data_IF_571326134151
#
_entry.id   IF_571326134151
#
_cell.length_a   1.000
_cell.length_b   1.000
_cell.length_c   1.000
_cell.angle_alpha   90.00
_cell.angle_beta   90.00
_cell.angle_gamma   90.00
#
_symmetry.space_group_name_H-M   'P 1'
#
loop_
_entity.id
_entity.type
_entity.pdbx_description
1 polymer ?
#
# COMPACT_ATOMS: atom_id res chain seq x y z
N UNK A 1 4.30 -15.31 21.08
CA UNK A 1 3.78 -14.31 19.40
C UNK A 1 4.79 -15.28 18.35
N UNK A 2 6.28 -15.90 18.61
CA UNK A 2 6.60 -16.76 17.20
C UNK A 2 6.38 -17.77 17.47
N UNK A 3 6.40 -18.42 18.78
CA UNK A 3 6.07 -20.05 19.21
C UNK A 3 4.61 -19.77 18.83
N UNK A 4 4.08 -19.03 19.23
CA UNK A 4 2.47 -19.54 19.43
C UNK A 4 2.22 -19.33 18.02
N UNK A 5 2.65 -18.31 16.61
CA UNK A 5 2.90 -19.01 14.85
C UNK A 5 3.04 -19.58 14.48
N UNK A 6 4.59 -20.47 15.06
CA UNK A 6 4.98 -21.56 14.64
C UNK A 6 3.69 -23.18 14.98
N UNK A 7 3.32 -23.02 16.51
CA UNK A 7 2.13 -23.74 16.70
C UNK A 7 1.40 -23.77 16.04
N UNK A 8 0.69 -23.00 15.34
CA UNK A 8 -0.67 -22.59 14.34
C UNK A 8 -0.48 -22.97 13.17
N UNK A 9 1.05 -23.19 12.38
CA UNK A 9 1.56 -23.76 11.13
C UNK A 9 1.43 -25.21 11.18
N UNK A 10 1.97 -25.65 12.08
CA UNK A 10 2.13 -26.91 12.62
C UNK A 10 0.23 -27.30 12.81
N UNK A 11 -0.40 -26.90 13.42
CA UNK A 11 -1.27 -27.05 13.61
C UNK A 11 -2.54 -26.86 12.71
N UNK A 12 -1.89 -27.00 11.46
CA UNK A 12 -2.97 -25.76 10.26
C UNK A 12 -2.88 -27.48 9.69
N UNK A 13 -4.23 -27.95 9.39
CA UNK A 13 -4.37 -28.66 8.63
C UNK A 13 -5.03 -28.54 6.82
N UNK A 14 -4.34 -28.53 5.93
CA UNK A 14 -4.69 -28.25 5.01
C UNK A 14 -5.88 -28.97 3.99
N UNK A 15 -6.52 -27.69 3.61
CA UNK A 15 -7.90 -28.72 2.92
C UNK A 15 -7.54 -27.93 1.24
N UNK A 16 -8.00 -29.08 0.14
CA UNK A 16 -7.81 -29.42 -0.99
C UNK A 16 -9.25 -28.37 -1.63
N UNK A 17 -8.86 -27.39 -2.65
CA UNK A 17 -9.92 -26.60 -3.23
C UNK A 17 -9.26 -26.34 -4.53
N UNK A 18 -10.41 -25.99 -5.49
CA UNK A 18 -10.09 -25.72 -6.95
C UNK A 18 -11.16 -24.72 -7.28
N UNK A 19 -9.90 -23.80 -8.12
CA UNK A 19 -10.52 -22.66 -8.84
C UNK A 19 -10.89 -22.95 -9.88
N UNK A 20 -12.17 -22.49 -10.45
CA UNK A 20 -12.13 -22.37 -11.91
C UNK A 20 -11.65 -21.23 -12.64
N UNK A 21 -11.05 -20.81 -14.01
CA UNK A 21 -11.25 -19.58 -14.23
C UNK A 21 -11.71 -19.89 -15.84
N UNK A 22 -12.41 -18.68 -16.28
CA UNK A 22 -12.49 -18.58 -18.38
C UNK A 22 -12.18 -17.50 -18.52
N UNK A 23 -11.66 -17.53 -19.86
CA UNK A 23 -11.28 -17.24 -21.11
C UNK A 23 -11.99 -16.08 -21.40
N UNK A 24 -12.53 -14.91 -21.62
CA UNK A 24 -13.58 -14.94 -22.30
C UNK A 24 -13.01 -13.51 -23.49
N UNK A 25 -13.45 -13.62 -24.05
CA UNK A 25 -13.68 -11.90 -24.96
C UNK A 25 -14.83 -11.45 -25.71
N UNK A 26 -15.15 -10.61 -25.73
CA UNK A 26 -16.11 -10.10 -26.92
C UNK A 26 -16.80 -10.49 -28.10
N UNK A 27 -18.16 -11.09 -28.80
CA UNK A 27 -17.63 -11.47 -30.16
C UNK A 27 -17.23 -11.00 -31.07
N UNK A 28 -17.13 -9.35 -30.96
CA UNK A 28 -16.94 -8.74 -31.77
C UNK A 28 -15.38 -8.21 -31.68
N UNK A 29 -14.88 -8.01 -30.62
CA UNK A 29 -13.57 -7.88 -30.24
C UNK A 29 -12.73 -9.37 -29.22
N UNK A 30 -12.48 -10.14 -30.37
CA UNK A 30 -12.21 -11.28 -29.94
C UNK A 30 -10.53 -10.94 -29.44
N UNK A 31 -9.22 -9.75 -29.11
CA UNK A 31 -8.18 -9.89 -29.56
C UNK A 31 -7.97 -9.33 -27.89
N UNK A 32 -9.35 -8.61 -27.72
CA UNK A 32 -9.55 -8.60 -26.27
C UNK A 32 -10.34 -9.03 -25.08
N UNK A 33 -9.10 -10.00 -24.63
CA UNK A 33 -9.38 -10.76 -23.55
C UNK A 33 -9.13 -10.79 -22.15
N UNK A 34 -10.39 -11.62 -21.87
CA UNK A 34 -10.14 -11.31 -19.89
C UNK A 34 -10.47 -12.56 -19.35
N UNK A 35 -9.82 -12.77 -17.82
CA UNK A 35 -10.19 -13.90 -17.17
C UNK A 35 -11.62 -13.39 -16.17
N UNK A 36 -12.41 -14.43 -16.13
CA UNK A 36 -13.28 -14.61 -14.98
C UNK A 36 -13.12 -15.68 -14.15
N UNK A 37 -13.50 -15.58 -12.60
CA UNK A 37 -13.58 -16.58 -11.77
C UNK A 37 -14.48 -17.03 -11.62
N UNK A 38 -15.17 -18.20 -11.56
CA UNK A 38 -16.20 -19.31 -11.25
C UNK A 38 -16.73 -18.35 -9.60
N UNK A 39 -17.96 -18.04 -8.86
CA UNK A 39 -17.39 -17.34 -8.13
C UNK A 39 -19.13 -17.80 -7.08
N UNK A 40 -19.95 -18.29 -7.49
CA UNK A 40 -21.31 -18.98 -7.24
C UNK A 40 -21.93 -20.03 -8.28
N UNK A 41 -23.06 -20.66 -7.97
CA UNK A 41 -24.00 -21.21 -9.10
C UNK A 41 -25.24 -19.89 -9.19
N UNK A 42 -26.18 -20.25 -10.36
CA UNK A 42 -26.49 -19.75 -10.67
C UNK A 42 -27.77 -19.10 -9.46
N UNK A 43 -27.79 -19.47 -8.49
CA UNK A 43 -29.00 -19.59 -7.21
C UNK A 43 -28.17 -18.04 -6.45
N UNK A 44 -27.01 -18.09 -6.81
CA UNK A 44 -26.03 -17.18 -6.07
C UNK A 44 -25.21 -18.27 -4.57
N UNK A 45 -25.19 -19.26 -4.78
CA UNK A 45 -24.47 -20.04 -3.57
C UNK A 45 -23.26 -20.65 -3.72
N UNK A 46 -22.51 -20.07 -2.76
CA UNK A 46 -21.35 -20.18 -3.19
C UNK A 46 -20.30 -21.17 -3.69
N UNK A 47 -19.95 -21.85 -4.27
CA UNK A 47 -19.51 -23.30 -4.59
C UNK A 47 -17.78 -23.43 -3.90
N UNK A 48 -18.26 -24.22 -3.29
CA UNK A 48 -17.38 -25.66 -3.29
C UNK A 48 -16.95 -26.55 -3.83
N UNK A 49 -15.26 -26.72 -4.04
CA UNK A 49 -15.14 -27.32 -4.81
C UNK A 49 -13.62 -28.25 -4.59
N UNK A 50 -14.47 -28.95 -3.40
CA UNK A 50 -12.86 -29.94 -2.78
C UNK A 50 -11.96 -30.81 -3.66
N UNK A 51 -12.13 -31.41 -4.75
CA UNK A 51 -12.14 -32.49 -5.70
C UNK A 51 -11.44 -32.00 -7.01
N UNK A 52 -10.99 -32.37 -7.59
CA UNK A 52 -10.04 -32.48 -8.93
C UNK A 52 -11.68 -33.17 -9.61
N UNK A 53 -12.44 -34.34 -9.49
CA UNK A 53 -13.75 -34.42 -9.89
C UNK A 53 -14.30 -34.13 -10.11
N UNK A 54 -14.44 -33.07 -9.36
CA UNK A 54 -15.90 -32.03 -9.57
C UNK A 54 -15.20 -30.61 -9.93
N UNK A 55 -14.39 -30.58 -10.13
CA UNK A 55 -13.91 -29.06 -10.76
C UNK A 55 -13.78 -29.35 -12.51
N UNK A 56 -13.61 -30.63 -12.77
CA UNK A 56 -13.40 -31.27 -14.25
C UNK A 56 -15.12 -31.53 -15.16
N UNK A 57 -15.51 -31.65 -13.69
CA UNK A 57 -17.09 -31.78 -14.87
C UNK A 57 -18.08 -30.15 -14.48
N UNK A 58 -17.33 -29.66 -13.52
CA UNK A 58 -18.08 -28.02 -13.57
C UNK A 58 -17.29 -27.34 -14.68
N UNK A 59 -15.80 -27.62 -15.39
CA UNK A 59 -15.06 -26.76 -15.99
C UNK A 59 -15.70 -27.33 -18.14
N UNK A 60 -15.88 -28.71 -17.77
CA UNK A 60 -16.82 -29.57 -18.90
C UNK A 60 -18.09 -29.48 -19.06
N UNK A 61 -18.88 -28.51 -18.48
CA UNK A 61 -20.27 -28.32 -18.51
C UNK A 61 -19.93 -26.79 -18.65
N UNK A 62 -18.89 -25.50 -18.28
CA UNK A 62 -18.97 -24.32 -18.44
C UNK A 62 -18.08 -24.31 -19.99
N UNK A 63 -17.48 -25.26 -20.48
CA UNK A 63 -17.27 -24.91 -22.35
C UNK A 63 -17.72 -25.20 -22.79
N UNK A 64 -19.16 -25.86 -22.70
CA UNK A 64 -20.14 -25.55 -23.31
C UNK A 64 -21.03 -24.85 -23.10
N UNK A 65 -20.76 -23.75 -22.46
CA UNK A 65 -21.96 -23.12 -21.86
C UNK A 65 -22.00 -21.50 -22.68
N UNK A 66 -22.85 -20.71 -23.26
CA UNK A 66 -22.70 -19.79 -23.48
C UNK A 66 -22.70 -18.82 -22.59
N UNK A 67 -21.44 -17.44 -22.39
CA UNK A 67 -21.94 -16.43 -21.29
C UNK A 67 -22.53 -15.63 -21.65
N UNK A 68 -22.89 -14.91 -20.81
CA UNK A 68 -23.56 -13.04 -20.68
C UNK A 68 -23.24 -12.22 -19.91
N UNK A 69 -22.93 -10.88 -20.02
CA UNK A 69 -22.92 -9.89 -18.80
C UNK A 69 -23.90 -9.68 -18.15
N UNK A 70 -24.05 -10.19 -16.86
CA UNK A 70 -25.23 -9.82 -16.50
C UNK A 70 -25.58 -8.47 -15.60
N UNK A 71 -24.49 -8.13 -15.16
CA UNK A 71 -24.05 -6.47 -15.00
C UNK A 71 -22.43 -6.18 -15.19
N UNK A 72 -22.73 -4.69 -15.45
CA UNK A 72 -21.65 -3.99 -15.09
C UNK A 72 -21.37 -3.31 -13.62
N UNK A 73 -20.71 -3.03 -13.00
CA UNK A 73 -20.94 -2.23 -11.83
C UNK A 73 -19.04 -1.46 -11.81
N UNK A 74 -19.64 -0.11 -12.37
CA UNK A 74 -18.18 0.67 -11.73
C UNK A 74 -18.39 2.20 -10.50
N UNK A 75 -16.82 1.76 -10.25
CA UNK A 75 -17.28 2.52 -9.08
C UNK A 75 -15.37 3.16 -8.62
N UNK A 76 -16.10 4.63 -8.23
CA UNK A 76 -14.97 5.33 -7.73
C UNK A 76 -14.49 5.19 -6.46
N UNK A 77 -13.03 4.76 -5.92
CA UNK A 77 -12.26 4.35 -5.03
C UNK A 77 -11.54 4.81 -4.27
N UNK A 78 -11.42 5.63 -3.54
CA UNK A 78 -10.11 6.66 -3.14
C UNK A 78 -9.22 6.26 -2.08
N UNK A 79 -7.93 5.98 -2.26
CA UNK A 79 -7.09 5.36 -1.63
C UNK A 79 -6.33 6.40 -0.94
N UNK A 80 -6.63 6.59 0.03
CA UNK A 80 -6.15 8.11 0.70
C UNK A 80 -4.11 7.65 0.98
N UNK A 81 -3.57 8.88 1.46
CA UNK A 81 -2.18 8.39 1.76
C UNK A 81 -2.12 8.10 3.30
N UNK A 82 -0.38 7.43 3.18
CA UNK A 82 -0.30 7.18 4.33
C UNK A 82 0.25 8.05 5.44
N UNK A 83 0.22 7.93 6.80
CA UNK A 83 0.27 9.10 7.65
C UNK A 83 2.10 9.21 7.62
N UNK A 84 2.91 10.47 8.07
CA UNK A 84 3.87 10.40 8.13
C UNK A 84 4.35 9.32 9.17
N UNK A 85 6.10 9.01 9.55
CA UNK A 85 6.39 7.86 9.71
C UNK A 85 6.49 8.12 11.40
N UNK A 86 6.19 6.70 11.70
CA UNK A 86 6.35 6.62 13.28
C UNK A 86 7.92 5.68 13.36
N UNK A 87 8.35 5.15 14.59
CA UNK A 87 9.31 4.11 14.54
C UNK A 87 8.89 2.82 14.45
N UNK A 88 7.70 2.12 14.29
CA UNK A 88 7.59 0.98 14.11
C UNK A 88 6.86 1.01 12.69
N UNK A 89 6.43 2.18 11.96
CA UNK A 89 6.48 2.08 10.55
C UNK A 89 7.53 2.47 9.60
N UNK A 90 8.01 3.35 10.42
CA UNK A 90 9.81 3.35 9.43
C UNK A 90 10.25 2.01 9.28
N UNK A 91 10.29 1.28 10.41
CA UNK A 91 11.30 -0.06 10.08
C UNK A 91 10.44 -1.18 9.62
N UNK A 92 9.39 -0.68 9.42
CA UNK A 92 8.25 -2.52 8.78
C UNK A 92 8.29 -1.53 7.33
N UNK A 93 8.50 -0.27 6.99
CA UNK A 93 8.68 -0.22 5.29
C UNK A 93 10.19 0.10 4.79
N UNK A 94 10.72 0.14 5.74
CA UNK A 94 12.63 0.04 5.69
C UNK A 94 12.83 -1.47 5.12
N UNK A 95 12.47 -2.37 6.24
CA UNK A 95 12.54 -4.32 6.01
C UNK A 95 11.70 -4.29 4.28
N UNK A 96 10.32 -3.87 4.32
CA UNK A 96 9.61 -3.85 3.11
C UNK A 96 10.00 -3.84 1.83
N UNK A 97 10.74 -2.71 1.74
CA UNK A 97 11.45 -1.48 0.66
C UNK A 97 12.91 -1.49 0.51
N UNK A 98 13.25 -1.71 1.66
CA UNK A 98 14.90 -1.60 1.15
C UNK A 98 15.27 -2.99 1.92
N UNK A 99 14.96 -4.16 2.44
CA UNK A 99 15.24 -5.11 3.26
C UNK A 99 16.39 -4.84 4.48
N UNK A 100 16.49 -3.40 5.09
CA UNK A 100 16.70 -3.02 6.44
C UNK A 100 16.17 -3.50 7.44
N UNK A 101 17.17 -3.91 8.48
CA UNK A 101 16.96 -5.07 9.55
C UNK A 101 16.14 -4.00 10.53
N UNK A 102 15.42 -4.07 11.53
CA UNK A 102 15.08 -2.78 12.44
C UNK A 102 16.32 -2.26 13.06
N UNK A 103 17.49 -2.96 13.82
CA UNK A 103 18.48 -2.47 13.89
C UNK A 103 19.42 -1.83 13.01
N UNK A 104 19.71 -1.54 11.93
CA UNK A 104 20.24 -0.70 10.94
C UNK A 104 19.07 -0.02 10.51
N UNK A 105 18.03 -0.02 10.54
CA UNK A 105 17.03 1.21 10.09
C UNK A 105 17.41 2.58 11.11
N UNK A 106 17.45 1.75 12.62
CA UNK A 106 17.47 2.86 13.66
C UNK A 106 19.22 3.30 13.41
N UNK A 107 19.98 2.45 13.11
CA UNK A 107 21.66 3.56 13.02
C UNK A 107 21.73 4.37 12.12
N UNK A 108 21.00 3.58 11.14
CA UNK A 108 20.86 4.81 9.64
C UNK A 108 20.34 6.48 10.09
N UNK A 109 18.76 5.64 11.04
CA UNK A 109 18.15 7.20 11.20
C UNK A 109 18.90 8.02 12.23
N UNK A 110 19.42 7.58 13.11
CA UNK A 110 20.51 8.58 14.23
C UNK A 110 21.40 9.03 13.39
N UNK A 111 21.96 8.37 12.57
CA UNK A 111 23.02 9.54 11.37
C UNK A 111 22.21 10.50 10.74
N UNK A 112 21.27 10.37 10.52
CA UNK A 112 20.20 10.83 9.80
C UNK A 112 20.03 12.15 10.61
N UNK A 113 19.65 11.77 12.01
CA UNK A 113 19.21 12.69 13.14
C UNK A 113 20.18 13.48 13.56
N UNK A 114 21.45 13.21 13.74
CA UNK A 114 22.53 13.79 14.37
C UNK A 114 23.26 14.83 13.86
N UNK A 115 23.34 14.26 12.23
CA UNK A 115 23.63 15.52 11.74
C UNK A 115 24.94 14.54 10.51
N UNK A 116 24.92 15.49 9.71
CA UNK A 116 26.18 14.50 8.08
C UNK A 116 26.73 15.99 7.59
N UNK A 117 27.80 16.17 7.44
CA UNK A 117 28.22 16.92 6.73
C UNK A 117 27.93 17.59 5.45
N UNK A 118 26.91 19.25 5.05
CA UNK A 118 26.33 19.21 3.72
C UNK A 118 27.36 20.25 3.49
N UNK A 119 28.38 19.94 2.91
CA UNK A 119 29.32 20.72 2.76
C UNK A 119 29.49 22.20 2.64
N UNK A 120 28.93 23.64 2.64
CA UNK A 120 29.10 24.68 3.40
C UNK A 120 28.27 24.53 4.37
N UNK A 121 27.06 24.28 4.42
CA UNK A 121 25.95 24.16 5.24
C UNK A 121 26.65 22.95 6.81
N UNK A 122 27.31 22.49 6.84
CA UNK A 122 28.06 22.24 8.19
C UNK A 122 27.34 21.22 8.16
N UNK A 123 27.27 20.34 9.35
CA UNK A 123 26.98 19.12 10.40
C UNK A 123 25.69 19.23 10.10
N UNK A 124 24.69 18.60 9.71
CA UNK A 124 23.05 19.32 9.74
C UNK A 124 21.92 18.24 9.95
N UNK A 125 21.15 18.33 10.53
CA UNK A 125 20.52 17.18 11.01
C UNK A 125 19.26 16.82 9.46
N UNK A 126 18.92 15.45 8.99
CA UNK A 126 18.01 15.86 8.27
C UNK A 126 16.96 15.80 8.42
N UNK A 127 16.52 14.79 9.43
CA UNK A 127 15.17 14.19 9.88
C UNK A 127 15.02 14.26 11.56
N UNK A 128 14.17 14.24 11.76
CA UNK A 128 13.53 14.63 13.37
C UNK A 128 13.80 13.41 14.17
N UNK A 129 13.52 13.30 15.79
CA UNK A 129 13.71 12.19 16.30
C UNK A 129 12.96 11.08 15.86
N UNK A 130 14.15 9.88 15.22
CA UNK A 130 13.44 8.68 14.97
C UNK A 130 12.71 7.61 15.83
N UNK A 131 12.55 7.70 17.37
CA UNK A 131 12.02 7.30 18.33
C UNK A 131 10.85 8.40 18.84
N UNK A 132 9.81 8.46 17.92
CA UNK A 132 8.46 8.53 18.01
C UNK A 132 7.72 7.56 18.03
N UNK A 133 6.63 7.61 18.65
CA UNK A 133 5.21 7.19 18.66
C UNK A 133 4.18 8.02 17.80
N UNK A 134 4.33 9.39 17.61
CA UNK A 134 3.36 10.04 17.07
C UNK A 134 3.38 10.57 15.78
N UNK A 135 2.53 10.51 15.07
CA UNK A 135 1.89 10.97 13.43
C UNK A 135 2.30 12.47 13.53
N UNK A 136 1.73 13.25 14.38
CA UNK A 136 2.11 14.89 14.44
C UNK A 136 2.81 15.10 13.49
N UNK A 137 2.61 16.41 12.86
CA UNK A 137 3.73 17.29 12.41
C UNK A 137 3.65 18.67 12.80
N UNK A 138 4.58 19.83 12.99
CA UNK A 138 4.33 20.91 12.91
C UNK A 138 3.83 21.56 12.17
N UNK A 139 2.63 22.56 12.55
CA UNK A 139 1.93 23.30 11.61
C UNK A 139 2.89 24.16 10.23
N UNK A 140 4.49 24.87 10.91
CA UNK A 140 5.02 25.38 9.95
C UNK A 140 5.33 24.30 8.85
N UNK A 141 5.76 23.31 9.33
CA UNK A 141 6.16 22.06 8.39
C UNK A 141 5.23 21.77 7.26
N UNK A 142 3.68 21.76 7.77
CA UNK A 142 2.66 20.92 7.16
C UNK A 142 2.90 22.29 5.87
N UNK A 143 2.82 23.72 6.42
CA UNK A 143 2.99 24.49 5.53
C UNK A 143 3.53 24.51 4.53
N UNK A 144 5.12 24.37 4.62
CA UNK A 144 6.51 24.22 4.33
C UNK A 144 6.19 22.92 2.70
N UNK A 145 6.19 22.05 3.14
CA UNK A 145 5.31 20.35 1.87
C UNK A 145 4.27 21.21 1.54
N UNK A 146 3.04 21.67 1.95
CA UNK A 146 2.15 22.11 0.85
C UNK A 146 2.45 22.80 0.10
N UNK A 147 2.99 24.11 0.61
CA UNK A 147 3.63 24.63 -0.56
C UNK A 147 4.93 24.26 -1.56
N UNK A 148 5.03 23.08 -1.53
CA UNK A 148 6.46 22.43 -1.77
C UNK A 148 5.53 21.55 -2.66
N UNK A 149 4.53 21.07 -2.87
CA UNK A 149 3.74 20.07 -3.32
C UNK A 149 3.40 21.04 -4.21
N UNK A 150 2.48 22.35 -4.20
CA UNK A 150 2.43 23.24 -5.18
C UNK A 150 2.73 23.67 -6.21
N UNK A 151 4.09 24.04 -5.88
CA UNK A 151 5.28 24.51 -6.77
C UNK A 151 5.56 23.15 -7.56
N UNK A 152 5.94 22.45 -6.85
CA UNK A 152 6.58 20.73 -7.42
C UNK A 152 5.83 20.72 -8.30
N UNK A 153 4.22 20.03 -7.94
CA UNK A 153 3.43 19.26 -8.60
C UNK A 153 2.29 19.40 -9.04
N UNK A 154 1.93 21.07 -8.74
CA UNK A 154 0.71 20.98 -8.86
C UNK A 154 -0.47 21.26 -7.78
N UNK A 155 -1.66 22.59 -8.17
CA UNK A 155 -2.23 22.53 -7.17
C UNK A 155 -3.58 21.51 -7.24
N UNK A 156 -3.68 20.35 -8.00
CA UNK A 156 -4.44 19.68 -8.44
C UNK A 156 -3.87 17.92 -7.31
N UNK A 157 -2.78 18.31 -7.28
CA UNK A 157 -1.89 17.03 -6.13
C UNK A 157 -1.87 17.53 -4.49
N UNK A 158 -2.75 18.70 -4.03
CA UNK A 158 -2.85 19.37 -2.95
C UNK A 158 -4.37 19.09 -2.30
N UNK A 159 -4.97 18.35 -1.31
CA UNK A 159 -6.10 18.37 -0.54
C UNK A 159 -6.20 19.84 -0.37
N UNK A 160 -7.67 20.27 -0.47
CA UNK A 160 -8.05 21.74 -0.15
C UNK A 160 -7.58 22.36 1.58
N UNK A 161 -7.75 21.06 2.40
CA UNK A 161 -7.48 21.52 3.71
C UNK A 161 -5.98 20.40 4.05
N UNK A 162 -5.18 20.74 4.82
CA UNK A 162 -3.78 20.27 5.59
C UNK A 162 -4.51 19.04 6.01
N UNK A 163 -3.88 17.55 5.69
CA UNK A 163 -4.38 16.62 6.59
C UNK A 163 -3.47 16.43 7.96
N UNK A 164 -4.50 16.39 8.69
CA UNK A 164 -4.11 15.56 10.40
C UNK A 164 -4.27 14.21 10.53
N UNK A 165 -3.20 13.30 10.84
CA UNK A 165 -2.80 12.35 11.72
C UNK A 165 -2.52 12.49 13.16
N UNK A 166 -3.54 12.62 13.79
CA UNK A 166 -3.62 12.17 14.94
C UNK A 166 -4.11 10.83 15.57
N UNK A 167 -2.88 10.56 16.09
CA UNK A 167 -3.15 9.17 16.96
C UNK A 167 -3.21 9.55 18.04
N UNK A 168 -4.59 8.83 18.97
CA UNK A 168 -4.59 9.05 20.68
C UNK A 168 -3.46 8.12 21.17
N UNK A 169 -2.56 8.06 21.15
CA UNK A 169 -1.84 7.23 21.96
C UNK A 169 -2.36 7.63 23.60
N UNK A 170 -2.64 6.88 24.73
CA UNK A 170 -3.05 6.51 25.77
C UNK A 170 -2.34 7.37 26.84
N UNK A 171 -1.06 8.03 26.40
CA UNK A 171 0.30 8.76 27.17
C UNK A 171 1.15 9.50 26.68
N UNK A 172 0.47 10.10 25.12
CA UNK A 172 1.69 10.64 24.72
C UNK A 172 2.10 11.98 25.73
N UNK A 173 3.15 12.28 25.37
CA UNK A 173 4.02 13.89 25.59
C UNK A 173 3.77 14.23 24.39
N UNK A 174 2.93 15.07 24.56
CA UNK A 174 2.52 16.11 23.15
C UNK A 174 3.50 16.44 22.77
N UNK A 175 5.06 16.03 22.60
CA UNK A 175 5.96 16.95 22.45
C UNK A 175 6.79 16.31 21.48
N UNK A 176 6.72 15.21 21.06
CA UNK A 176 7.12 14.01 19.51
C UNK A 176 6.33 14.51 18.11
N UNK A 177 7.81 14.68 17.29
CA UNK A 177 7.00 15.03 16.26
C UNK A 177 7.29 13.70 15.56
N UNK A 178 6.35 12.98 14.47
CA UNK A 178 6.58 12.17 13.24
C UNK A 178 8.07 12.18 12.34
N UNK A 179 8.62 11.00 12.27
CA UNK A 179 9.87 11.01 11.54
C UNK A 179 9.32 11.81 9.88
N UNK A 180 10.46 12.65 9.85
CA UNK A 180 10.08 13.64 8.38
C UNK A 180 11.56 14.06 8.57
N UNK A 181 11.54 15.05 7.08
CA UNK A 181 12.71 15.51 7.13
C UNK A 181 12.69 16.74 7.30
N UNK A 182 13.85 17.53 8.04
CA UNK A 182 13.75 18.65 9.11
C UNK A 182 13.63 20.10 8.19
N UNK A 183 13.26 19.51 6.71
CA UNK A 183 13.10 20.76 5.83
C UNK A 183 13.27 20.20 4.34
N UNK A 184 12.33 20.56 4.13
CA UNK A 184 11.46 19.77 2.90
C UNK A 184 12.19 19.93 1.47
N UNK A 185 12.79 21.38 0.92
CA UNK A 185 13.33 21.69 0.20
C UNK A 185 15.07 20.77 0.06
N UNK A 186 15.70 19.63 0.81
CA UNK A 186 16.56 19.19 1.03
C UNK A 186 15.87 17.79 0.03
N UNK A 187 15.64 18.28 -1.36
CA UNK A 187 15.28 17.16 -2.03
C UNK A 187 16.47 16.10 -2.10
N UNK A 188 16.13 14.62 -1.96
CA UNK A 188 16.88 13.08 -2.27
C UNK A 188 17.96 13.50 -3.12
N UNK A 189 17.67 14.02 -4.14
CA UNK A 189 18.71 14.23 -5.12
C UNK A 189 19.78 15.23 -4.70
N UNK A 190 19.57 16.47 -4.00
CA UNK A 190 20.46 17.26 -3.67
C UNK A 190 21.00 16.76 -2.34
N UNK A 191 20.85 16.09 -1.65
CA UNK A 191 21.49 15.81 -0.44
C UNK A 191 22.52 14.61 -0.69
N UNK A 192 22.02 13.90 -1.86
CA UNK A 192 22.72 12.80 -2.63
C UNK A 192 24.37 12.58 -2.47
N UNK A 193 24.79 13.49 -2.93
CA UNK A 193 26.02 13.49 -2.95
C UNK A 193 27.33 13.64 -1.59
N UNK A 194 26.34 14.03 -0.35
CA UNK A 194 26.73 13.97 0.89
C UNK A 194 26.49 12.27 1.62
N UNK A 195 25.34 11.71 0.87
CA UNK A 195 25.27 10.40 1.89
C UNK A 195 25.60 9.34 1.04
N UNK A 196 26.08 8.43 1.95
CA UNK A 196 26.00 7.21 1.87
C UNK A 196 24.91 6.06 0.68
N UNK A 197 25.16 5.15 0.54
CA UNK A 197 23.81 4.66 -0.49
C UNK A 197 22.74 4.50 0.67
N UNK A 198 23.15 3.39 2.19
CA UNK A 198 21.66 3.54 3.11
C UNK A 198 21.28 4.98 3.84
N UNK A 199 21.98 5.33 3.79
CA UNK A 199 21.37 7.06 4.31
C UNK A 199 20.61 8.03 3.38
N UNK A 200 21.01 7.69 2.02
CA UNK A 200 20.33 8.10 0.85
C UNK A 200 19.05 7.20 0.88
N UNK A 201 18.49 6.16 0.52
CA UNK A 201 17.59 5.15 0.63
C UNK A 201 16.98 5.77 1.71
N UNK A 202 16.99 5.49 3.01
CA UNK A 202 16.64 5.72 4.11
C UNK A 202 15.79 7.40 4.47
N UNK A 203 16.41 8.30 3.90
CA UNK A 203 16.42 9.84 3.80
C UNK A 203 15.08 9.65 2.56
N UNK A 204 15.15 9.46 1.60
CA UNK A 204 14.38 9.06 0.31
C UNK A 204 13.30 8.41 0.53
N UNK A 205 13.25 7.42 1.55
CA UNK A 205 11.94 6.82 2.25
C UNK A 205 11.17 7.72 2.94
N UNK A 206 11.82 8.79 3.93
CA UNK A 206 11.37 9.44 4.82
C UNK A 206 10.92 10.67 4.17
N UNK A 207 11.12 10.96 3.66
CA UNK A 207 11.12 12.24 2.33
C UNK A 207 9.69 12.16 1.64
N UNK A 208 9.97 11.16 0.94
CA UNK A 208 8.73 10.53 -0.18
C UNK A 208 7.05 10.02 1.06
N UNK A 209 7.45 9.76 2.18
CA UNK A 209 6.20 9.39 3.18
C UNK A 209 5.50 10.63 3.46
N UNK A 210 6.75 11.76 3.68
CA UNK A 210 6.28 13.49 4.71
C UNK A 210 5.80 14.20 2.84
N UNK A 211 5.62 14.00 2.05
CA UNK A 211 5.28 14.66 0.84
C UNK A 211 3.89 13.95 0.72
N UNK A 212 3.93 12.84 -0.04
CA UNK A 212 3.18 11.66 -0.24
C UNK A 212 1.75 12.34 1.08
N UNK A 213 1.78 11.88 2.23
CA UNK A 213 0.83 12.01 3.37
C UNK A 213 -0.06 13.60 3.57
N UNK A 214 0.63 14.86 2.78
CA UNK A 214 0.20 15.92 2.64
C UNK A 214 -0.42 15.99 1.33
N UNK A 215 -0.09 14.92 0.30
CA UNK A 215 -1.06 15.07 -1.29
C UNK A 215 -2.35 14.48 -1.42
N UNK A 216 -3.27 14.80 -2.18
CA UNK A 216 -4.29 14.37 -2.74
C UNK A 216 -4.44 12.64 -3.10
N UNK A 217 -5.75 12.11 -2.80
CA UNK A 217 -6.07 10.84 -2.87
C UNK A 217 -5.94 10.06 -4.00
N UNK A 218 -5.21 8.97 -4.54
CA UNK A 218 -5.46 8.01 -5.17
C UNK A 218 -6.82 7.91 -5.71
N UNK A 219 -7.17 8.04 -7.29
CA UNK A 219 -8.81 7.68 -7.51
C UNK A 219 -8.22 6.30 -8.65
N UNK A 220 -9.09 5.37 -8.06
CA UNK A 220 -9.43 4.01 -9.32
C UNK A 220 -10.95 4.23 -9.38
N UNK A 221 -11.46 4.19 -10.87
CA UNK A 221 -12.49 3.28 -11.23
C UNK A 221 -11.91 1.95 -11.52
N UNK A 222 -12.66 1.24 -10.18
CA UNK A 222 -12.78 -0.37 -10.38
C UNK A 222 -14.10 -0.59 -10.50
N UNK A 223 -14.28 -1.42 -12.23
CA UNK A 223 -15.31 -2.00 -12.87
C UNK A 223 -15.37 -3.81 -12.26
N UNK A 224 -16.43 -3.41 -11.51
CA UNK A 224 -16.71 -5.24 -11.40
C UNK A 224 -17.65 -5.75 -12.62
N UNK A 225 -17.70 -7.02 -13.51
CA UNK A 225 -18.68 -7.65 -14.59
C UNK A 225 -18.61 -8.90 -13.54
N UNK A 226 -20.15 -8.96 -13.68
CA UNK A 226 -20.77 -10.11 -13.26
C UNK A 226 -21.10 -11.21 -14.78
N UNK A 227 -20.81 -12.06 -14.58
CA UNK A 227 -21.33 -13.16 -15.95
C UNK A 227 -21.63 -14.17 -15.47
N UNK A 228 -23.16 -14.70 -16.36
CA UNK A 228 -23.58 -15.92 -15.98
C UNK A 228 -23.22 -16.39 -17.04
N UNK A 229 -23.73 -18.14 -17.19
CA UNK A 229 -24.04 -18.85 -17.89
C UNK A 229 -25.30 -19.08 -17.86
N UNK A 230 -25.75 -19.93 -19.37
CA UNK A 230 -26.87 -20.31 -19.50
C UNK A 230 -27.42 -21.58 -18.75
N UNK A 231 -25.82 -22.27 -18.05
CA UNK A 231 -25.90 -23.67 -17.34
C UNK A 231 -25.94 -23.87 -16.02
N UNK A 232 -27.16 -24.19 -15.43
CA UNK A 232 -27.69 -24.27 -14.33
C UNK A 232 -26.43 -25.68 -13.62
N UNK A 233 -25.32 -25.25 -13.11
CA UNK A 233 -24.35 -25.59 -11.82
C UNK A 233 -25.22 -25.86 -10.43
N UNK A 234 -25.78 -27.64 -10.53
CA UNK A 234 -26.88 -27.70 -9.48
C UNK A 234 -25.81 -27.28 -7.74
N UNK A 235 -26.05 -26.60 -7.18
CA UNK A 235 -25.78 -26.89 -5.61
C UNK A 235 -25.63 -28.08 -4.80
N UNK A 236 -25.15 -28.97 -4.85
CA UNK A 236 -25.54 -29.94 -4.05
C UNK A 236 -25.79 -29.89 -2.10
#
# INVERSE_FOLDING_TARGET
MIADREQEIQDFNPKEYWTIEVELALLEEQEAKFRAKLIASADGTKLNISDENKANKIAADLEKANYFVKSIRTKQIARQPAPPFITSTLQQEAWRKLHFTAKHTMAVAQQLYEGLPLGEEGSVGLITYMRTDSTHVAVSAIAEVRDFIAKKYGVDFLPSRPRVFARKAKWAQEAHEAIRPTKIYREPGQVKPFLNPAQLKLYELIWKRMVASQMSPTLYDTTNVEIQTNHVIASE
#
